data_IF_353937785460
#
_entry.id   IF_353937785460
#
_cell.length_a   1.000
_cell.length_b   1.000
_cell.length_c   1.000
_cell.angle_alpha   90.00
_cell.angle_beta   90.00
_cell.angle_gamma   90.00
#
_symmetry.space_group_name_H-M   'P 1'
#
loop_
_entity.id
_entity.type
_entity.pdbx_description
1 polymer ?
#
# COMPACT_ATOMS: atom_id res chain seq x y z
N UNK A 1 17.10 19.79 -7.57
CA UNK A 1 16.05 19.29 -6.95
C UNK A 1 15.66 17.80 -7.43
N UNK A 2 14.97 16.97 -6.39
CA UNK A 2 14.85 15.58 -6.70
C UNK A 2 13.71 15.71 -8.06
N UNK A 3 13.69 14.98 -9.25
CA UNK A 3 12.65 15.48 -9.97
C UNK A 3 11.13 14.67 -8.89
N UNK A 4 10.12 15.84 -9.49
CA UNK A 4 8.68 14.91 -9.43
C UNK A 4 8.11 13.62 -10.28
N UNK A 5 8.28 12.99 -8.92
CA UNK A 5 7.04 11.97 -9.58
C UNK A 5 5.58 11.59 -10.00
N UNK A 6 5.40 11.07 -11.21
CA UNK A 6 3.96 11.25 -11.38
C UNK A 6 3.43 9.82 -11.24
N UNK A 7 2.13 9.98 -10.11
CA UNK A 7 1.47 7.85 -10.10
C UNK A 7 0.18 8.62 -10.96
N UNK A 8 -0.62 7.29 -10.99
CA UNK A 8 -1.83 7.31 -11.43
C UNK A 8 -3.02 6.34 -10.78
N UNK A 9 -4.62 6.67 -10.37
CA UNK A 9 -5.07 5.67 -10.29
C UNK A 9 -5.40 5.42 -11.37
N UNK A 10 -5.89 4.16 -11.76
CA UNK A 10 -6.53 3.33 -12.80
C UNK A 10 -8.49 4.06 -12.64
N UNK A 11 -9.21 3.84 -13.04
CA UNK A 11 -10.67 3.95 -13.29
C UNK A 11 -10.78 2.59 -12.84
N UNK A 12 -10.79 2.29 -11.63
CA UNK A 12 -11.64 0.80 -11.26
C UNK A 12 -13.49 0.85 -11.36
N UNK A 13 -13.96 1.69 -10.97
CA UNK A 13 -15.07 1.61 -10.61
C UNK A 13 -15.81 1.84 -12.35
N UNK A 14 -16.53 0.61 -12.37
CA UNK A 14 -17.49 0.36 -13.86
C UNK A 14 -16.37 0.08 -14.97
N UNK A 15 -15.17 0.07 -14.92
CA UNK A 15 -14.17 -0.31 -16.27
C UNK A 15 -14.35 -1.90 -16.47
N UNK A 16 -14.05 -2.42 -17.59
CA UNK A 16 -13.63 -3.36 -17.81
C UNK A 16 -12.19 -4.17 -18.06
N UNK A 17 -11.80 -4.98 -17.47
CA UNK A 17 -10.51 -5.78 -17.42
C UNK A 17 -9.39 -5.64 -18.70
N UNK A 18 -10.15 -5.70 -20.04
CA UNK A 18 -8.90 -4.78 -20.60
C UNK A 18 -8.72 -3.52 -21.22
N UNK A 19 -9.83 -2.52 -20.83
CA UNK A 19 -9.67 -1.26 -20.59
C UNK A 19 -9.05 -0.36 -19.38
N UNK A 20 -8.63 -1.39 -18.11
CA UNK A 20 -7.75 -1.05 -16.88
C UNK A 20 -5.96 -1.36 -17.31
N UNK A 21 -6.25 -2.97 -17.91
CA UNK A 21 -5.03 -3.69 -18.70
C UNK A 21 -4.60 -2.20 -19.40
N UNK A 22 -4.83 -1.70 -20.77
CA UNK A 22 -4.48 -1.11 -21.80
C UNK A 22 -4.66 0.19 -21.49
N UNK A 23 -5.44 0.85 -20.60
CA UNK A 23 -4.50 1.76 -19.68
C UNK A 23 -3.44 1.81 -19.23
N UNK A 24 -2.99 0.77 -18.27
CA UNK A 24 -1.94 0.40 -17.45
C UNK A 24 -0.72 0.07 -18.36
N UNK A 25 -0.83 -0.49 -19.74
CA UNK A 25 0.13 -0.51 -20.83
C UNK A 25 0.65 1.32 -21.08
N UNK A 26 -0.54 1.37 -21.24
CA UNK A 26 -0.36 2.96 -22.00
C UNK A 26 0.66 4.06 -21.00
N UNK A 27 0.04 3.49 -19.51
CA UNK A 27 0.85 4.79 -18.82
C UNK A 27 2.24 3.92 -18.72
N UNK A 28 2.93 3.30 -18.40
CA UNK A 28 3.84 2.28 -18.72
C UNK A 28 5.22 3.13 -19.93
N UNK A 29 4.42 3.35 -20.68
CA UNK A 29 4.92 3.80 -22.37
C UNK A 29 5.04 4.94 -22.24
N UNK A 30 3.81 5.79 -21.63
CA UNK A 30 4.40 7.46 -21.17
C UNK A 30 5.09 7.73 -20.43
N UNK A 31 6.37 6.83 -19.53
CA UNK A 31 7.05 6.70 -18.46
C UNK A 31 5.94 7.22 -17.22
N UNK A 32 5.09 7.38 -16.90
CA UNK A 32 4.25 7.51 -15.83
C UNK A 32 5.21 6.79 -14.81
N UNK A 33 5.56 7.09 -13.34
CA UNK A 33 6.30 6.86 -12.42
C UNK A 33 5.67 5.50 -11.83
N UNK A 34 4.39 5.32 -11.62
CA UNK A 34 3.26 4.51 -10.78
C UNK A 34 2.08 4.78 -11.24
N UNK A 35 1.34 3.26 -10.89
CA UNK A 35 0.07 2.68 -10.68
C UNK A 35 -0.33 2.26 -9.65
N UNK A 36 -1.49 2.98 -8.66
CA UNK A 36 -2.41 2.43 -7.66
C UNK A 36 -3.91 2.32 -7.84
N UNK A 37 -3.59 1.07 -7.51
CA UNK A 37 -4.87 0.65 -7.45
C UNK A 37 -5.52 0.82 -6.32
N UNK A 38 -6.30 1.12 -5.62
CA UNK A 38 -7.92 1.18 -5.05
C UNK A 38 -8.24 -0.39 -4.41
N UNK A 39 -7.74 -0.90 -3.65
CA UNK A 39 -8.33 -2.15 -2.93
C UNK A 39 -9.29 -2.09 -2.12
N UNK A 40 -10.63 -2.10 -3.01
CA UNK A 40 -12.04 -1.74 -2.39
C UNK A 40 -12.91 -3.06 -2.85
N UNK A 41 -13.69 -3.42 -1.48
CA UNK A 41 -14.84 -4.28 -2.11
C UNK A 41 -15.94 -3.82 -2.21
N UNK A 42 -16.30 -2.54 -1.79
CA UNK A 42 -17.32 -1.06 -2.35
C UNK A 42 -17.08 0.01 -2.86
N UNK A 43 -17.19 0.52 -3.26
CA UNK A 43 -17.18 2.04 -3.59
C UNK A 43 -18.33 2.63 -2.77
N UNK A 44 -17.92 4.58 -2.67
CA UNK A 44 -19.31 5.17 -2.68
C UNK A 44 -20.99 4.74 -3.66
N UNK A 45 -19.91 5.07 -4.96
CA UNK A 45 -21.16 4.90 -5.81
C UNK A 45 -20.93 3.86 -6.30
N UNK A 46 -22.30 3.20 -6.74
CA UNK A 46 -22.44 1.45 -6.54
C UNK A 46 -22.20 1.57 -8.02
N UNK A 47 -21.17 0.38 -7.98
CA UNK A 47 -19.91 0.18 -9.23
C UNK A 47 -19.41 -1.33 -9.40
N UNK A 48 -19.49 -1.89 -10.32
CA UNK A 48 -18.61 -3.05 -10.09
C UNK A 48 -17.03 -2.90 -10.36
N UNK A 49 -16.25 -3.68 -9.60
CA UNK A 49 -14.91 -3.46 -9.12
C UNK A 49 -14.00 -4.44 -9.52
N UNK A 50 -12.69 -4.46 -9.80
CA UNK A 50 -12.35 -5.60 -9.99
C UNK A 50 -11.12 -5.95 -8.82
N UNK A 51 -10.84 -6.82 -7.99
CA UNK A 51 -10.00 -7.22 -6.85
C UNK A 51 -8.69 -6.49 -7.51
N UNK A 52 -8.22 -5.81 -6.70
CA UNK A 52 -7.06 -5.23 -7.06
C UNK A 52 -5.84 -5.69 -6.92
N UNK A 53 -5.66 -6.53 -6.54
CA UNK A 53 -4.40 -7.37 -6.44
C UNK A 53 -4.55 -8.71 -7.64
N UNK A 54 -5.40 -9.01 -8.15
CA UNK A 54 -5.30 -10.00 -9.45
C UNK A 54 -5.23 -9.02 -10.50
N UNK A 55 -5.73 -7.77 -10.53
CA UNK A 55 -5.56 -6.71 -11.70
C UNK A 55 -3.78 -6.03 -11.65
N UNK A 56 -3.78 -6.15 -10.39
CA UNK A 56 -2.54 -5.49 -10.09
C UNK A 56 -0.96 -6.38 -10.91
N UNK A 57 -1.37 -7.75 -10.44
CA UNK A 57 -0.57 -8.72 -11.05
C UNK A 57 -0.77 -8.92 -12.63
N UNK A 58 -1.65 -9.09 -12.63
CA UNK A 58 -1.77 -8.99 -14.61
C UNK A 58 -1.27 -8.29 -15.18
N UNK A 59 -1.23 -6.79 -14.82
CA UNK A 59 -0.26 -5.36 -14.81
C UNK A 59 0.51 -5.23 -14.62
N UNK A 60 1.27 -6.13 -13.67
CA UNK A 60 2.69 -6.56 -13.91
C UNK A 60 3.13 -7.06 -14.23
N UNK A 61 2.87 -8.57 -15.04
CA UNK A 61 2.84 -9.40 -16.22
C UNK A 61 3.54 -8.10 -17.28
N UNK A 62 2.37 -7.28 -18.29
CA UNK A 62 2.45 -6.48 -19.37
C UNK A 62 3.22 -5.80 -18.77
N UNK A 63 3.19 -4.66 -18.25
CA UNK A 63 4.07 -3.61 -18.03
C UNK A 63 5.82 -3.60 -17.26
N UNK A 64 6.49 -3.22 -17.41
CA UNK A 64 8.22 -3.11 -17.69
C UNK A 64 8.51 -2.72 -16.35
N UNK A 65 8.29 -1.28 -16.33
CA UNK A 65 8.93 0.27 -15.76
C UNK A 65 8.36 0.32 -14.37
N UNK A 66 6.74 0.63 -14.56
CA UNK A 66 6.10 1.39 -13.58
C UNK A 66 6.15 0.76 -12.52
N UNK A 67 5.66 1.36 -11.11
CA UNK A 67 5.69 0.70 -10.06
C UNK A 67 4.49 0.32 -10.00
N UNK A 68 4.30 -0.67 -9.17
CA UNK A 68 2.91 -1.19 -9.22
C UNK A 68 2.32 -0.94 -7.57
N UNK A 69 1.63 -0.34 -7.50
CA UNK A 69 0.78 -0.41 -5.85
C UNK A 69 -0.41 -0.65 -5.43
N UNK A 70 -1.13 -1.05 -4.67
CA UNK A 70 -2.61 -0.82 -4.26
C UNK A 70 -2.48 0.10 -3.08
N UNK A 71 -3.47 0.52 -2.90
CA UNK A 71 -3.85 0.95 -1.34
C UNK A 71 -4.88 -0.02 -0.79
N UNK A 72 -4.77 -0.33 0.23
CA UNK A 72 -4.99 -1.26 0.80
C UNK A 72 -4.95 -1.36 2.25
N UNK A 73 -6.49 -1.75 2.96
CA UNK A 73 -6.45 -2.43 4.19
C UNK A 73 -6.20 -3.49 4.78
N UNK A 74 -5.41 -4.22 5.71
CA UNK A 74 -4.83 -5.17 6.06
C UNK A 74 -5.99 -6.36 6.81
N UNK A 75 -6.88 -5.65 6.92
CA UNK A 75 -8.70 -6.31 7.82
C UNK A 75 -9.01 -7.49 6.78
N UNK A 76 -8.91 -7.20 5.83
CA UNK A 76 -9.78 -8.41 4.84
C UNK A 76 -8.84 -9.59 4.84
N UNK A 77 -7.67 -9.28 4.76
CA UNK A 77 -6.95 -10.63 4.36
C UNK A 77 -6.04 -11.49 6.42
N UNK A 78 -5.75 -12.29 5.97
CA UNK A 78 -4.60 -12.80 7.18
C UNK A 78 -3.42 -12.16 6.56
N UNK A 79 -2.48 -11.40 7.46
CA UNK A 79 -1.38 -11.20 6.83
C UNK A 79 -0.10 -11.93 6.27
N UNK A 80 0.03 -13.27 6.71
CA UNK A 80 1.08 -14.34 5.88
C UNK A 80 0.08 -14.59 4.67
N UNK A 81 -0.90 -14.64 4.64
CA UNK A 81 -1.78 -15.05 2.91
C UNK A 81 -1.19 -13.67 2.16
N UNK A 82 -1.41 -12.48 2.98
CA UNK A 82 -1.32 -11.04 2.05
C UNK A 82 0.55 -10.66 2.06
N UNK A 83 1.16 -11.33 3.06
CA UNK A 83 2.57 -11.61 2.32
C UNK A 83 2.98 -12.51 1.60
N UNK A 84 2.14 -13.15 1.48
CA UNK A 84 2.37 -14.40 0.10
C UNK A 84 2.33 -13.66 -1.24
N UNK A 85 0.73 -13.18 -0.88
CA UNK A 85 0.43 -12.57 -2.23
C UNK A 85 1.41 -11.20 -3.16
N UNK A 86 1.66 -10.46 -1.87
CA UNK A 86 2.76 -9.34 -2.47
C UNK A 86 4.06 -10.01 -3.06
N UNK A 87 4.84 -11.12 -2.44
CA UNK A 87 5.93 -11.66 -2.81
C UNK A 87 5.74 -12.10 -4.41
N UNK A 88 4.16 -12.96 -4.77
CA UNK A 88 4.46 -13.65 -5.49
C UNK A 88 4.24 -12.35 -7.03
N UNK A 89 3.46 -11.15 -6.21
CA UNK A 89 3.40 -10.05 -7.38
C UNK A 89 4.64 -9.41 -7.59
N UNK A 90 5.17 -9.31 -6.77
CA UNK A 90 6.76 -8.61 -6.65
C UNK A 90 7.54 -9.58 -7.53
N UNK A 91 7.53 -10.81 -7.49
CA UNK A 91 8.27 -11.89 -8.59
C UNK A 91 7.59 -11.30 -10.00
N UNK A 92 6.45 -11.56 -10.22
CA UNK A 92 5.84 -11.39 -11.25
C UNK A 92 6.55 -9.81 -12.03
N UNK A 93 5.98 -8.65 -10.82
CA UNK A 93 6.56 -7.46 -11.53
C UNK A 93 8.46 -7.18 -11.47
N UNK A 94 8.87 -8.18 -11.27
CA UNK A 94 10.49 -8.47 -11.14
C UNK A 94 11.21 -6.66 -10.31
N UNK A 95 10.16 -6.95 -9.03
CA UNK A 95 10.94 -6.14 -7.95
C UNK A 95 10.20 -4.41 -8.22
N UNK A 96 8.52 -4.28 -8.67
CA UNK A 96 8.23 -3.10 -8.58
C UNK A 96 7.45 -2.66 -7.71
N UNK A 97 6.75 -3.60 -6.93
CA UNK A 97 5.62 -3.61 -5.97
C UNK A 97 6.04 -2.85 -5.01
N UNK A 98 4.86 -1.56 -4.62
CA UNK A 98 5.01 -0.84 -3.24
C UNK A 98 3.48 -0.97 -2.81
N UNK A 99 4.06 -0.92 -1.44
CA UNK A 99 2.47 -1.31 -0.80
C UNK A 99 1.72 -0.09 -0.07
N UNK A 100 0.41 0.56 -0.39
CA UNK A 100 -0.20 1.53 -0.08
C UNK A 100 -0.85 0.96 1.02
N UNK A 101 -0.40 1.07 2.81
CA UNK A 101 -1.33 0.83 3.63
C UNK A 101 -2.52 1.93 4.21
N UNK A 102 -4.04 1.03 4.26
CA UNK A 102 -4.30 2.50 5.06
C UNK A 102 -5.23 1.87 6.19
N UNK A 103 -6.04 2.32 7.77
CA UNK A 103 -6.92 1.72 8.19
C UNK A 103 -8.03 0.84 7.98
N UNK A 104 -8.45 1.10 6.39
CA UNK A 104 -9.57 0.73 5.71
C UNK A 104 -11.00 1.64 6.08
N UNK A 105 -11.44 1.05 6.04
CA UNK A 105 -12.96 1.58 6.38
C UNK A 105 -14.54 0.55 6.40
N UNK A 106 -15.02 1.17 7.29
CA UNK A 106 -16.29 0.43 7.58
C UNK A 106 -17.09 -0.26 6.48
N UNK A 107 -17.25 0.57 5.55
CA UNK A 107 -17.85 0.08 4.18
C UNK A 107 -17.70 -0.69 3.59
N UNK A 108 -16.01 -1.41 3.73
CA UNK A 108 -15.70 -2.34 2.91
C UNK A 108 -15.44 -3.27 4.33
N UNK A 109 -15.92 -3.54 5.31
CA UNK A 109 -15.64 -4.43 6.21
C UNK A 109 -17.05 -5.11 6.79
N UNK A 110 -17.80 -4.02 7.61
CA UNK A 110 -19.47 -4.09 8.17
C UNK A 110 -20.09 -5.11 7.48
N UNK A 111 -20.60 -4.80 6.51
CA UNK A 111 -21.17 -5.18 5.57
C UNK A 111 -20.97 -6.99 5.13
N UNK A 112 -19.91 -7.42 5.23
CA UNK A 112 -19.33 -8.33 5.13
C UNK A 112 -18.91 -9.19 6.21
N UNK A 113 -19.24 -8.50 7.62
CA UNK A 113 -18.16 -9.38 8.81
C UNK A 113 -17.19 -9.29 9.15
N UNK A 114 -16.36 -8.78 8.60
CA UNK A 114 -14.99 -8.24 8.63
C UNK A 114 -14.43 -7.63 9.59
N UNK A 115 -13.97 -7.79 10.90
CA UNK A 115 -13.72 -7.44 11.92
C UNK A 115 -12.83 -5.63 11.56
N UNK A 116 -13.41 -4.91 12.22
CA UNK A 116 -12.65 -3.80 12.02
C UNK A 116 -12.28 -2.91 13.58
N UNK A 117 -12.45 -3.59 14.79
CA UNK A 117 -11.81 -3.18 15.99
C UNK A 117 -10.16 -2.79 15.82
N UNK A 118 -9.92 -1.73 16.72
CA UNK A 118 -8.56 -1.84 16.69
C UNK A 118 -8.08 -1.66 15.16
N UNK A 119 -8.57 -0.94 14.02
CA UNK A 119 -8.20 -0.96 12.81
C UNK A 119 -6.30 -0.44 12.83
N UNK A 120 -6.26 0.31 13.48
CA UNK A 120 -4.60 1.07 13.50
C UNK A 120 -3.67 -0.42 14.23
N UNK A 121 -3.87 -1.31 15.07
CA UNK A 121 -3.17 -1.85 16.41
C UNK A 121 -2.98 -2.82 14.89
N UNK A 122 -4.42 -3.55 13.98
CA UNK A 122 -4.37 -4.37 13.75
C UNK A 122 -3.54 -4.18 11.74
N UNK A 123 -3.41 -3.37 11.39
CA UNK A 123 -2.36 -2.81 10.79
C UNK A 123 -1.04 -2.74 10.67
N UNK A 124 -0.65 -2.45 12.18
CA UNK A 124 0.62 -2.20 12.51
C UNK A 124 1.20 -3.81 12.93
N UNK A 125 0.21 -4.76 13.13
CA UNK A 125 0.46 -6.30 13.43
C UNK A 125 0.66 -7.18 12.35
N UNK A 126 -0.14 -6.46 10.97
CA UNK A 126 -0.02 -7.42 9.81
C UNK A 126 1.14 -6.84 9.38
N UNK A 127 1.65 -5.49 9.43
CA UNK A 127 3.17 -5.14 9.03
C UNK A 127 3.98 -5.56 9.35
N UNK A 128 4.31 -5.59 10.86
CA UNK A 128 5.01 -6.59 11.67
C UNK A 128 5.47 -7.98 11.11
N UNK A 129 4.00 -8.73 10.89
CA UNK A 129 4.07 -10.19 10.92
C UNK A 129 4.75 -10.42 9.10
N UNK A 130 4.35 -9.20 8.09
CA UNK A 130 4.89 -9.58 6.65
C UNK A 130 5.98 -9.08 6.57
N UNK A 131 6.71 -8.15 7.42
CA UNK A 131 8.20 -7.59 7.46
C UNK A 131 8.97 -9.39 7.97
N UNK A 132 8.47 -9.94 8.85
CA UNK A 132 8.42 -10.78 9.84
C UNK A 132 9.24 -12.06 8.86
N UNK A 133 8.09 -12.74 8.22
CA UNK A 133 8.14 -13.24 7.28
C UNK A 133 8.92 -13.38 6.36
N UNK A 134 9.41 -12.43 5.67
CA UNK A 134 10.10 -11.87 4.54
C UNK A 134 11.60 -11.87 5.11
N UNK A 135 11.75 -11.51 6.27
CA UNK A 135 13.50 -11.11 6.81
C UNK A 135 13.99 -12.64 6.88
N UNK A 136 13.28 -13.52 6.86
CA UNK A 136 14.14 -15.32 7.25
C UNK A 136 13.21 -16.34 6.52
N UNK A 137 14.33 -17.08 6.61
CA UNK A 137 13.72 -18.83 5.70
C UNK A 137 13.05 -19.83 6.86
N UNK A 138 14.05 -19.32 8.41
CA UNK A 138 13.53 -19.80 9.31
C UNK A 138 11.87 -19.95 9.98
N UNK A 139 11.57 -21.01 10.47
CA UNK A 139 9.83 -20.40 11.40
C UNK A 139 9.85 -19.42 12.38
N UNK A 140 9.10 -18.67 12.34
CA UNK A 140 9.23 -17.47 12.75
C UNK A 140 7.65 -17.50 14.04
N UNK A 141 7.52 -17.08 15.35
CA UNK A 141 6.69 -17.02 15.81
C UNK A 141 6.44 -15.41 16.69
N UNK A 142 4.65 -15.06 16.26
CA UNK A 142 4.69 -13.88 17.16
C UNK A 142 3.20 -13.80 17.34
N UNK A 143 3.24 -13.04 18.66
CA UNK A 143 2.18 -13.11 19.47
C UNK A 143 1.98 -11.39 20.09
N UNK A 144 0.88 -10.93 19.13
CA UNK A 144 0.25 -10.16 18.98
C UNK A 144 -0.70 -10.47 19.69
N UNK A 145 -1.91 -9.13 19.06
CA UNK A 145 -3.40 -8.97 19.93
C UNK A 145 -4.09 -9.45 19.07
N UNK A 146 -4.01 -9.52 17.67
CA UNK A 146 -5.15 -9.61 16.98
C UNK A 146 -4.76 -11.20 16.33
N UNK A 147 -3.13 -11.64 16.03
CA UNK A 147 -2.94 -12.43 15.00
C UNK A 147 -1.57 -13.07 16.43
N UNK A 148 -1.19 -14.63 15.97
CA UNK A 148 -0.94 -15.32 16.77
C UNK A 148 -0.16 -16.07 15.63
N UNK A 149 0.98 -16.06 15.10
CA UNK A 149 2.33 -17.39 14.61
C UNK A 149 2.77 -18.12 15.32
N UNK A 150 2.69 -19.23 15.01
CA UNK A 150 3.21 -20.62 16.03
C UNK A 150 4.12 -21.21 14.96
N UNK A 151 5.95 -21.41 14.63
CA UNK A 151 6.26 -22.22 14.09
C UNK A 151 6.26 -22.09 12.49
N UNK A 152 5.45 -20.64 11.97
CA UNK A 152 5.24 -20.11 10.65
C UNK A 152 6.61 -19.90 9.80
N UNK A 153 6.15 -20.16 8.65
CA UNK A 153 7.56 -20.23 7.59
C UNK A 153 6.95 -19.57 6.79
N UNK A 154 7.34 -18.49 5.89
CA UNK A 154 6.83 -17.97 4.16
C UNK A 154 8.32 -18.31 3.24
N UNK A 155 8.39 -19.80 2.71
CA UNK A 155 10.10 -19.92 1.51
C UNK A 155 9.70 -19.42 0.28
N UNK A 156 8.45 -18.26 0.08
CA UNK A 156 8.78 -17.69 -0.95
C UNK A 156 9.36 -16.07 -0.68
N UNK A 157 10.07 -16.05 -0.95
CA UNK A 157 11.26 -14.70 -0.41
C UNK A 157 10.43 -13.59 -1.26
N UNK A 158 10.60 -12.13 -1.46
CA UNK A 158 10.89 -10.76 -2.39
C UNK A 158 11.82 -11.17 -2.93
N UNK A 159 11.12 -10.82 -4.24
CA UNK A 159 12.26 -10.65 -6.01
C UNK A 159 13.51 -10.12 -5.43
N UNK A 160 14.75 -10.79 -5.63
CA UNK A 160 16.13 -10.52 -5.34
C UNK A 160 16.41 -10.57 -3.89
N UNK A 161 15.46 -11.56 -2.98
CA UNK A 161 15.80 -11.34 -1.46
C UNK A 161 15.53 -10.25 -1.11
N UNK A 162 15.06 -9.48 -1.39
CA UNK A 162 14.57 -8.07 -0.78
C UNK A 162 14.48 -8.78 0.63
N UNK A 163 14.07 -7.76 1.61
CA UNK A 163 13.84 -7.69 3.08
C UNK A 163 12.41 -7.49 3.79
N UNK A 164 12.04 -6.23 2.77
CA UNK A 164 10.51 -5.69 2.66
C UNK A 164 10.65 -5.03 1.40
N UNK A 165 9.50 -4.74 1.31
CA UNK A 165 8.86 -3.81 0.17
C UNK A 165 8.71 -2.35 1.02
N UNK A 166 8.76 -1.25 -0.31
CA UNK A 166 7.80 0.14 0.15
C UNK A 166 6.36 0.33 0.86
N UNK A 167 6.33 0.68 2.23
CA UNK A 167 5.39 0.86 3.25
C UNK A 167 4.66 2.27 2.41
N UNK A 168 3.91 2.52 2.20
CA UNK A 168 3.16 4.42 1.83
C UNK A 168 2.14 3.89 2.94
N UNK A 169 1.53 5.05 3.77
CA UNK A 169 0.89 5.03 4.61
C UNK A 169 -0.20 6.23 4.45
N UNK A 170 -1.73 5.86 3.67
CA UNK A 170 -2.91 7.04 3.69
C UNK A 170 -2.88 7.02 5.18
N UNK A 171 -2.62 8.33 5.84
CA UNK A 171 -3.09 8.65 7.07
C UNK A 171 -3.07 10.31 7.22
N UNK A 172 -3.53 10.84 8.15
CA UNK A 172 -3.51 12.16 8.60
C UNK A 172 -3.56 12.09 10.39
N UNK A 173 -3.46 10.89 11.03
CA UNK A 173 -3.60 10.88 12.40
C UNK A 173 -2.54 10.74 13.34
N UNK A 174 -2.47 11.70 14.52
CA UNK A 174 -1.52 12.13 15.04
C UNK A 174 -0.30 10.00 15.30
N UNK A 175 -1.19 9.25 15.65
CA UNK A 175 0.01 8.03 15.35
C UNK A 175 -0.10 7.80 14.56
N UNK A 176 -0.67 8.00 13.37
CA UNK A 176 -0.23 7.30 11.47
C UNK A 176 0.86 8.16 11.29
N UNK A 177 1.06 9.55 11.68
CA UNK A 177 2.22 10.45 11.10
C UNK A 177 3.45 9.54 12.32
N UNK A 178 3.21 9.25 13.17
CA UNK A 178 4.36 9.33 14.06
C UNK A 178 4.97 7.99 13.39
N UNK A 179 3.97 6.72 13.07
CA UNK A 179 4.53 5.44 12.36
C UNK A 179 4.97 6.16 11.12
N UNK A 180 4.69 7.00 10.34
CA UNK A 180 5.82 7.13 9.02
C UNK A 180 6.47 7.65 9.39
N UNK A 181 6.88 8.12 10.19
CA UNK A 181 8.50 8.99 10.95
C UNK A 181 9.25 8.00 11.09
N UNK A 182 8.53 7.22 12.12
CA UNK A 182 9.81 5.97 12.45
C UNK A 182 9.93 4.82 11.70
N UNK A 183 8.72 4.37 11.03
CA UNK A 183 9.34 2.90 9.99
C UNK A 183 8.08 3.12 8.87
N UNK A 184 7.84 4.42 8.00
CA UNK A 184 7.60 4.72 6.66
C UNK A 184 8.71 4.61 5.84
N UNK A 185 8.24 3.93 4.47
CA UNK A 185 9.04 4.47 3.49
C UNK A 185 8.43 5.53 2.44
N UNK A 186 6.93 5.94 2.90
CA UNK A 186 6.60 7.01 1.72
C UNK A 186 4.78 7.48 2.81
N UNK A 187 4.65 8.38 2.57
CA UNK A 187 3.88 9.40 2.90
C UNK A 187 2.72 9.42 1.95
N UNK A 188 0.82 9.36 2.19
CA UNK A 188 0.39 9.35 0.78
C UNK A 188 -0.84 10.03 1.26
N UNK A 189 -1.16 11.21 1.80
CA UNK A 189 -2.25 11.90 1.95
C UNK A 189 -3.13 12.17 1.09
N UNK A 190 -4.80 12.60 0.89
CA UNK A 190 -6.00 12.74 0.38
C UNK A 190 -6.20 14.10 0.37
N UNK A 191 -6.31 14.83 -0.89
CA UNK A 191 -6.79 16.12 -0.98
C UNK A 191 -6.76 17.13 0.76
N UNK A 192 -5.02 17.13 0.64
CA UNK A 192 -4.26 18.52 1.64
C UNK A 192 -4.67 19.55 1.23
N UNK A 193 -4.84 20.66 1.91
CA UNK A 193 -4.46 21.74 1.29
C UNK A 193 -3.09 22.44 1.70
N UNK A 194 -2.26 23.10 1.15
CA UNK A 194 -0.88 23.29 1.48
C UNK A 194 -0.12 23.59 2.95
N UNK A 195 -1.30 24.35 3.61
CA UNK A 195 -1.13 24.64 5.02
C UNK A 195 -0.95 23.44 6.06
N UNK A 196 -1.66 22.33 5.82
CA UNK A 196 -1.85 20.92 6.30
C UNK A 196 -1.19 19.77 5.94
N UNK A 197 -0.73 20.26 4.78
CA UNK A 197 0.28 19.40 3.85
C UNK A 197 1.86 19.71 5.08
N UNK A 198 1.89 20.66 4.93
CA UNK A 198 3.02 21.11 5.47
C UNK A 198 2.93 21.12 7.31
N UNK A 199 1.94 21.30 7.61
CA UNK A 199 1.57 20.99 9.38
C UNK A 199 2.02 19.53 9.29
N UNK A 200 1.83 18.38 9.03
CA UNK A 200 1.48 17.35 9.45
C UNK A 200 3.19 16.82 8.61
N UNK A 201 3.61 17.14 7.61
CA UNK A 201 5.33 17.13 7.02
C UNK A 201 5.61 17.11 8.45
N UNK A 202 5.80 18.04 9.21
CA UNK A 202 6.41 18.42 10.29
C UNK A 202 6.36 17.73 11.40
N UNK A 203 5.81 17.23 11.35
CA UNK A 203 5.25 16.46 12.65
C UNK A 203 5.91 14.60 12.06
N UNK A 204 5.99 14.64 10.86
CA UNK A 204 6.38 13.17 10.33
C UNK A 204 7.87 13.75 10.75
N UNK A 205 8.23 14.77 10.26
CA UNK A 205 9.68 15.09 10.65
C UNK A 205 10.68 14.84 11.68
N UNK A 206 9.73 15.37 12.86
CA UNK A 206 9.84 15.24 14.14
C UNK A 206 10.15 13.75 14.46
N UNK A 207 9.09 12.86 14.17
CA UNK A 207 9.23 11.76 14.46
C UNK A 207 10.28 10.86 14.03
N UNK A 208 10.70 11.03 12.72
CA UNK A 208 11.70 10.81 12.31
C UNK A 208 12.80 10.49 12.54
N UNK A 209 13.25 12.22 13.07
CA UNK A 209 14.27 12.40 13.73
C UNK A 209 14.55 11.72 15.38
N UNK A 210 13.31 11.73 16.12
CA UNK A 210 13.44 11.13 17.14
C UNK A 210 13.93 9.42 17.24
N UNK A 211 13.49 8.91 15.70
CA UNK A 211 13.57 7.59 15.45
C UNK A 211 15.28 7.24 14.50
N UNK A 212 16.16 8.29 14.55
CA UNK A 212 17.53 8.73 13.81
C UNK A 212 17.08 8.73 12.34
N UNK A 213 16.43 8.65 11.86
CA UNK A 213 15.62 8.62 10.20
C UNK A 213 16.21 10.00 9.83
N UNK A 214 15.85 10.66 8.99
CA UNK A 214 15.68 11.97 8.08
C UNK A 214 14.47 11.45 7.59
N UNK A 215 13.88 12.75 6.71
CA UNK A 215 12.81 13.11 5.64
C UNK A 215 13.17 12.81 4.80
N UNK A 216 14.34 13.06 4.17
CA UNK A 216 14.49 12.68 2.85
C UNK A 216 14.71 11.32 2.55
N UNK A 217 14.37 9.88 3.43
CA UNK A 217 14.34 8.63 3.42
C UNK A 217 12.65 8.36 3.24
N UNK A 218 11.51 9.20 2.90
CA UNK A 218 10.02 9.32 3.08
C UNK A 218 9.95 9.81 2.07
N UNK A 219 9.50 9.06 0.92
CA UNK A 219 8.44 9.30 0.06
C UNK A 219 7.58 10.38 0.19
N UNK A 220 7.54 12.03 0.25
CA UNK A 220 6.36 12.48 0.14
C UNK A 220 5.27 12.88 -1.06
N UNK A 221 4.39 12.13 -0.85
CA UNK A 221 3.25 12.50 -2.05
C UNK A 221 2.05 12.97 -1.65
N UNK A 222 1.45 13.31 -2.49
CA UNK A 222 -0.27 13.81 -2.37
C UNK A 222 -1.06 13.17 -2.83
N UNK A 223 -2.32 12.65 -3.06
CA UNK A 223 -3.19 12.10 -3.50
C UNK A 223 -4.44 13.62 -4.47
N UNK A 224 -4.58 13.59 -5.22
CA UNK A 224 -5.78 14.73 -5.88
C UNK A 224 -6.53 14.03 -6.45
N UNK A 225 -7.60 13.84 -6.64
CA UNK A 225 -9.05 13.29 -7.02
C UNK A 225 -8.82 14.62 -8.10
N UNK A 226 -8.97 14.09 -9.31
CA UNK A 226 -9.36 14.75 -10.22
C UNK A 226 -10.86 15.31 -10.63
N UNK A 227 -11.32 16.63 -10.57
CA UNK A 227 -12.75 17.09 -10.59
C UNK A 227 -12.64 17.60 -12.27
N UNK A 228 -12.22 17.42 -13.21
CA UNK A 228 -12.66 17.30 -14.30
C UNK A 228 -13.42 16.96 -15.05
N UNK A 229 -14.53 15.90 -14.56
CA UNK A 229 -15.31 15.42 -15.06
C UNK A 229 -16.62 15.15 -14.21
N UNK A 230 -16.63 16.44 -12.86
CA UNK A 230 -17.62 16.67 -12.49
C UNK A 230 -18.38 18.02 -13.29
#
# INVERSE_FOLDING_TARGET
MSKIKFGLVPPMPGADCDGLIDFSIKADKLNFDSLWFPDHLAFIAPSPAFEAWTIAAAVAKVTKNITIGTTSDPHRNHPAVFAQRLATVDHISKGRVALGLGVGESMNTDAYGIPWDNPFQRMTESMDIMKLLWSTKDSVNYDGEFFKLKDASLLLNLYKDKKTLPFYFATHTDKGLDLIGRAGDGWMPLDLTPNLYNEYLSKIEVSAKNSGRNLNQIDTTIWILSLIHI
#
